data_IF_218212691449
#
_entry.id   IF_218212691449
#
_cell.length_a   1.000
_cell.length_b   1.000
_cell.length_c   1.000
_cell.angle_alpha   90.00
_cell.angle_beta   90.00
_cell.angle_gamma   90.00
#
_symmetry.space_group_name_H-M   'P 1'
#
loop_
_entity.id
_entity.type
_entity.pdbx_description
1 polymer ?
#
# COMPACT_ATOMS: atom_id res chain seq x y z
N UNK A 1 7.23 -13.98 5.05
CA UNK A 1 5.50 -13.82 5.40
C UNK A 1 5.73 -13.45 3.83
N UNK A 2 4.25 -13.50 2.69
CA UNK A 2 3.78 -12.73 1.91
C UNK A 2 2.59 -12.38 1.69
N UNK A 3 2.08 -11.40 1.67
CA UNK A 3 0.89 -10.75 1.47
C UNK A 3 0.35 -10.71 0.44
N UNK A 4 -0.05 -10.87 -0.64
CA UNK A 4 -0.23 -10.78 -2.11
C UNK A 4 -1.12 -9.30 -2.04
N UNK A 5 -1.24 -9.03 -3.82
CA UNK A 5 -2.50 -8.37 -3.95
C UNK A 5 -4.21 -8.72 -3.55
N UNK A 6 -5.16 -8.23 -3.79
CA UNK A 6 -6.51 -8.44 -3.73
C UNK A 6 -7.14 -7.82 -3.90
N UNK A 7 -8.53 -7.83 -3.83
CA UNK A 7 -9.51 -6.62 -3.94
C UNK A 7 -11.19 -7.07 -3.16
N UNK A 8 -11.66 -6.10 -2.49
CA UNK A 8 -12.61 -6.30 -1.45
C UNK A 8 -12.16 -6.37 -0.29
N UNK A 9 -13.32 -6.48 0.84
CA UNK A 9 -12.50 -6.33 2.42
C UNK A 9 -12.86 -7.70 2.92
N UNK A 10 -12.70 -9.02 2.14
CA UNK A 10 -12.71 -10.08 2.77
C UNK A 10 -11.58 -10.63 2.90
N UNK A 11 -11.39 -11.19 5.00
CA UNK A 11 -9.99 -11.24 4.91
C UNK A 11 -8.68 -10.17 5.43
N UNK A 12 -9.29 -9.20 5.31
CA UNK A 12 -8.33 -7.67 5.78
C UNK A 12 -7.93 -7.85 7.16
N UNK A 13 -8.20 -7.99 7.89
CA UNK A 13 -7.79 -8.08 9.56
C UNK A 13 -6.83 -9.28 9.34
N UNK A 14 -7.23 -10.34 9.37
CA UNK A 14 -6.44 -11.26 9.07
C UNK A 14 -4.74 -11.48 8.20
N UNK A 15 -4.71 -10.40 7.33
CA UNK A 15 -3.98 -10.37 6.04
C UNK A 15 -3.54 -9.34 7.49
N UNK A 16 -3.87 -8.34 8.12
CA UNK A 16 -2.72 -7.08 8.90
C UNK A 16 -2.39 -7.86 10.27
N UNK A 17 -3.53 -9.00 10.75
CA UNK A 17 -2.29 -10.07 11.78
C UNK A 17 -1.13 -10.29 11.46
N UNK A 18 -1.17 -10.84 9.80
CA UNK A 18 -0.15 -11.76 9.40
C UNK A 18 0.93 -10.69 9.13
N UNK A 19 0.94 -9.40 8.91
CA UNK A 19 2.01 -8.35 9.04
C UNK A 19 2.56 -7.74 10.36
N UNK A 20 1.53 -7.67 11.36
CA UNK A 20 2.28 -7.60 12.43
C UNK A 20 2.60 -8.57 12.97
N UNK A 21 2.87 -9.65 13.24
CA UNK A 21 3.46 -11.13 13.55
C UNK A 21 4.36 -11.20 12.55
N UNK A 22 4.94 -10.64 11.28
CA UNK A 22 6.33 -10.83 10.81
C UNK A 22 6.86 -9.64 11.20
N UNK A 23 6.63 -8.36 11.29
CA UNK A 23 7.05 -7.30 12.03
C UNK A 23 7.61 -7.50 13.34
N UNK A 24 6.67 -7.66 14.01
CA UNK A 24 6.85 -8.19 15.52
C UNK A 24 7.93 -9.23 15.86
N UNK A 25 8.04 -9.62 15.07
CA UNK A 25 9.13 -11.26 15.21
C UNK A 25 10.08 -10.97 14.48
N UNK A 26 10.41 -10.36 13.55
CA UNK A 26 12.36 -9.99 12.99
C UNK A 26 11.93 -11.17 11.72
N UNK A 27 10.65 -11.27 10.90
CA UNK A 27 10.24 -12.43 9.98
C UNK A 27 10.27 -11.77 8.66
N UNK A 28 11.06 -12.13 7.40
CA UNK A 28 11.05 -11.26 6.39
C UNK A 28 10.03 -11.20 5.66
N UNK A 29 9.51 -10.46 5.35
CA UNK A 29 8.29 -9.90 4.65
C UNK A 29 7.97 -9.05 3.62
N UNK A 30 7.24 -9.88 2.53
CA UNK A 30 7.19 -9.25 1.16
C UNK A 30 5.23 -8.91 1.02
N UNK A 31 4.84 -7.53 0.61
CA UNK A 31 3.51 -7.16 0.57
C UNK A 31 3.69 -6.62 -0.91
N UNK A 32 2.78 -7.14 -1.36
CA UNK A 32 2.36 -6.52 -3.09
C UNK A 32 0.75 -6.23 -3.14
N UNK A 33 0.55 -4.78 -3.98
CA UNK A 33 -0.70 -4.35 -3.90
C UNK A 33 -1.30 -4.06 -2.78
N UNK A 34 -1.91 -4.90 -2.58
CA UNK A 34 -2.90 -4.64 -1.46
C UNK A 34 -2.62 -4.93 -0.12
N UNK A 35 -1.50 -5.99 -0.64
CA UNK A 35 -0.29 -6.32 0.99
C UNK A 35 0.39 -4.94 1.22
N UNK A 36 0.93 -4.43 0.03
CA UNK A 36 1.90 -3.08 0.56
C UNK A 36 1.22 -1.69 1.20
N UNK A 37 -0.44 -1.69 0.89
CA UNK A 37 -1.24 -0.77 0.84
C UNK A 37 -1.34 -1.44 2.97
N UNK A 38 -1.69 -2.30 3.22
CA UNK A 38 -1.92 -3.17 4.42
C UNK A 38 -0.88 -2.84 5.43
N UNK A 39 0.18 -2.92 4.77
CA UNK A 39 1.50 -2.71 5.59
C UNK A 39 1.70 -1.54 6.18
N UNK A 40 1.01 -0.20 5.40
CA UNK A 40 1.06 1.15 5.50
C UNK A 40 0.28 0.93 6.78
N UNK A 41 -1.09 0.37 6.39
CA UNK A 41 -2.19 0.83 7.57
C UNK A 41 -1.70 0.23 9.02
N UNK A 42 -1.14 -1.22 8.99
CA UNK A 42 -0.55 -2.24 9.91
C UNK A 42 0.49 -0.92 10.86
N UNK A 43 1.29 -0.36 10.23
CA UNK A 43 2.22 0.74 10.48
C UNK A 43 1.80 1.38 11.15
N UNK A 44 0.78 2.40 10.68
CA UNK A 44 0.09 3.73 11.08
C UNK A 44 -0.68 3.35 12.28
N UNK A 45 -1.29 1.80 12.26
CA UNK A 45 -2.23 1.67 13.74
C UNK A 45 -1.18 1.50 15.01
N UNK A 46 -0.54 0.78 15.04
CA UNK A 46 0.23 -0.11 15.76
C UNK A 46 1.95 0.43 16.31
N UNK A 47 2.32 1.37 15.30
CA UNK A 47 3.46 1.85 15.54
C UNK A 47 3.91 3.68 15.20
N UNK A 48 2.98 4.18 14.32
CA UNK A 48 2.56 5.67 14.57
C UNK A 48 1.41 6.14 15.72
N UNK A 49 0.21 5.09 15.67
CA UNK A 49 -0.79 5.61 16.95
C UNK A 49 -2.15 6.02 16.51
N UNK A 50 -2.02 6.40 14.84
CA UNK A 50 -3.17 6.02 14.44
C UNK A 50 -4.37 4.97 14.45
N UNK A 51 -5.24 4.59 15.44
CA UNK A 51 -5.54 3.53 15.88
C UNK A 51 -6.62 3.12 14.93
N UNK A 52 -7.40 4.11 14.11
CA UNK A 52 -8.18 4.35 12.89
C UNK A 52 -7.92 4.19 11.42
N UNK A 53 -6.68 4.30 11.43
CA UNK A 53 -5.83 4.44 9.94
C UNK A 53 -6.50 2.93 9.17
N UNK A 54 -6.98 3.26 7.91
CA UNK A 54 -7.14 2.47 6.89
C UNK A 54 -7.19 3.60 5.42
N UNK A 55 -7.14 2.26 4.51
CA UNK A 55 -7.40 2.89 2.86
C UNK A 55 -9.12 3.33 3.25
N UNK A 56 -9.45 4.03 2.38
CA UNK A 56 -10.62 4.51 1.92
C UNK A 56 -12.05 3.85 1.53
N UNK A 57 -10.81 2.78 0.36
CA UNK A 57 -11.43 1.67 0.35
C UNK A 57 -11.96 0.69 0.76
N UNK A 58 -11.84 0.70 1.83
CA UNK A 58 -12.18 -0.43 2.53
C UNK A 58 -13.26 0.34 4.12
N UNK A 59 -12.82 1.41 4.54
CA UNK A 59 -13.54 2.23 5.44
C UNK A 59 -13.35 3.78 5.22
N UNK A 60 -13.96 3.89 4.35
CA UNK A 60 -14.38 5.88 3.99
C UNK A 60 -14.81 6.84 5.67
N UNK A 61 -15.01 6.03 6.37
CA UNK A 61 -15.11 6.94 8.01
C UNK A 61 -14.10 7.01 8.84
N UNK A 62 -12.40 6.41 8.04
CA UNK A 62 -11.43 6.73 8.62
C UNK A 62 -10.88 7.99 8.76
N UNK A 63 -10.99 8.69 10.11
CA UNK A 63 -10.33 10.08 10.10
C UNK A 63 -8.53 9.75 10.01
N UNK A 64 -7.69 9.12 9.75
CA UNK A 64 -6.33 8.60 9.45
C UNK A 64 -6.40 7.97 7.99
N UNK A 65 -6.56 8.41 6.76
CA UNK A 65 -6.60 7.69 5.39
C UNK A 65 -5.81 7.98 4.97
N UNK A 66 -5.06 6.93 5.35
CA UNK A 66 -3.37 6.49 4.78
C UNK A 66 -3.16 6.05 4.01
N UNK A 67 -4.51 5.25 3.10
CA UNK A 67 -4.32 4.93 1.63
C UNK A 67 -5.22 5.55 0.87
N UNK A 68 -5.60 6.07 -0.07
CA UNK A 68 -6.36 7.24 -0.91
C UNK A 68 -6.55 7.14 -2.49
N UNK A 69 -7.35 7.74 -2.81
CA UNK A 69 -7.35 8.05 -4.44
C UNK A 69 -6.58 9.22 -4.34
N UNK A 70 -6.02 9.72 -5.52
CA UNK A 70 -4.70 10.60 -5.29
C UNK A 70 -5.70 11.79 -5.74
N UNK A 71 -5.04 12.53 -5.30
CA UNK A 71 -6.10 14.42 -5.36
C UNK A 71 -6.32 14.51 -6.78
N UNK A 72 -5.86 14.66 -7.70
CA UNK A 72 -6.20 14.64 -9.35
C UNK A 72 -7.13 13.60 -9.53
N UNK A 73 -7.85 12.22 -8.75
CA UNK A 73 -8.74 11.07 -9.17
C UNK A 73 -9.79 11.69 -8.18
N UNK A 74 -9.78 12.90 -7.59
CA UNK A 74 -11.01 13.19 -6.27
C UNK A 74 -12.53 13.90 -6.96
N UNK A 75 -13.15 13.12 -7.37
CA UNK A 75 -14.55 13.64 -7.94
C UNK A 75 -14.80 12.95 -9.32
N UNK A 76 -13.81 12.38 -9.92
CA UNK A 76 -14.18 11.28 -10.96
C UNK A 76 -15.07 10.57 -10.78
N UNK A 77 -17.16 10.19 -11.52
CA UNK A 77 -17.63 9.30 -11.06
C UNK A 77 -17.09 8.28 -11.89
N UNK A 78 -16.06 7.91 -12.67
CA UNK A 78 -16.40 6.40 -13.34
C UNK A 78 -14.27 6.63 -12.89
N UNK A 79 -14.30 5.59 -11.73
CA UNK A 79 -13.91 5.31 -10.72
C UNK A 79 -12.93 4.04 -11.67
N UNK A 80 -13.51 3.76 -13.17
CA UNK A 80 -12.61 2.82 -14.01
C UNK A 80 -11.44 3.52 -14.93
N UNK A 81 -11.52 4.81 -14.61
CA UNK A 81 -10.56 5.82 -15.44
C UNK A 81 -8.78 6.50 -14.34
N UNK A 82 -9.43 5.58 -12.89
CA UNK A 82 -8.70 6.01 -12.00
C UNK A 82 -7.44 5.13 -11.97
N UNK A 83 -7.41 3.45 -11.98
CA UNK A 83 -6.70 2.93 -12.62
C UNK A 83 -5.19 2.98 -13.25
N UNK A 84 -4.10 2.71 -12.33
CA UNK A 84 -2.86 2.60 -13.06
C UNK A 84 -2.47 1.66 -13.38
N UNK A 85 -2.88 0.97 -14.77
CA UNK A 85 -2.22 0.63 -14.69
C UNK A 85 -1.08 0.18 -16.60
N UNK A 86 -0.04 -0.61 -16.34
CA UNK A 86 0.85 -0.73 -17.49
C UNK A 86 1.95 -0.79 -16.41
N UNK A 87 2.86 -0.28 -17.63
CA UNK A 87 4.57 0.10 -16.96
C UNK A 87 4.72 1.15 -16.68
N UNK A 88 5.06 1.60 -15.69
CA UNK A 88 5.16 3.21 -14.88
C UNK A 88 6.95 2.85 -14.31
N UNK A 89 7.41 4.45 -14.43
CA UNK A 89 8.81 4.53 -13.84
C UNK A 89 8.68 4.53 -12.27
N UNK A 90 9.72 4.03 -11.83
CA UNK A 90 10.03 4.28 -10.62
C UNK A 90 11.38 4.51 -10.18
N UNK A 91 12.30 5.88 -9.66
CA UNK A 91 13.08 6.11 -9.12
C UNK A 91 13.20 5.66 -8.05
N UNK A 92 14.40 4.97 -7.50
CA UNK A 92 15.08 4.41 -6.34
C UNK A 92 15.77 5.30 -5.71
N UNK A 93 15.43 5.55 -4.10
CA UNK A 93 16.11 5.93 -3.29
C UNK A 93 17.20 4.99 -3.45
N UNK A 94 18.47 5.62 -3.74
CA UNK A 94 20.14 4.94 -3.49
C UNK A 94 20.55 3.71 -1.89
N UNK A 95 19.85 4.64 -1.15
CA UNK A 95 20.14 3.95 0.00
C UNK A 95 19.07 2.88 0.71
N UNK A 96 18.30 2.49 -0.16
CA UNK A 96 17.04 1.54 -0.06
C UNK A 96 17.62 0.39 -0.54
N UNK A 97 16.96 -0.83 0.73
CA UNK A 97 17.31 -2.10 0.13
C UNK A 97 16.18 -2.68 -1.60
N UNK A 98 15.55 -1.59 -1.70
CA UNK A 98 15.36 -2.03 -3.31
C UNK A 98 16.30 -1.65 -4.36
N UNK A 99 16.99 -0.41 -4.22
CA UNK A 99 18.06 0.41 -5.17
C UNK A 99 19.16 -1.30 -4.61
N UNK A 100 19.71 -1.81 -3.83
CA UNK A 100 20.28 -2.87 -3.75
C UNK A 100 20.19 -4.23 -4.41
N UNK A 101 18.82 -4.39 -4.60
CA UNK A 101 18.59 -5.78 -5.12
C UNK A 101 17.94 -5.04 -6.81
N UNK A 102 17.98 -4.24 -7.32
CA UNK A 102 17.58 -3.89 -8.72
C UNK A 102 18.78 -3.45 -9.24
N UNK A 103 19.92 -2.81 -8.40
CA UNK A 103 21.17 -2.01 -8.97
C UNK A 103 20.85 -1.49 -9.97
N UNK A 104 19.52 -0.55 -10.13
CA UNK A 104 19.69 0.32 -10.72
C UNK A 104 18.56 1.71 -10.45
N UNK A 105 19.13 3.05 -10.84
CA UNK A 105 18.19 4.07 -10.25
C UNK A 105 16.85 4.20 -10.93
N UNK A 106 16.88 3.89 -11.94
CA UNK A 106 15.68 3.85 -12.65
C UNK A 106 15.35 2.50 -12.91
N UNK A 107 14.45 2.27 -12.87
CA UNK A 107 13.29 0.94 -12.84
C UNK A 107 12.13 1.11 -13.94
N UNK A 108 11.55 0.17 -13.91
CA UNK A 108 10.01 0.25 -14.49
C UNK A 108 9.43 -0.98 -14.10
N UNK A 109 8.09 -0.94 -13.25
CA UNK A 109 7.24 -2.01 -12.93
C UNK A 109 5.84 -1.98 -13.35
N UNK A 110 5.30 -2.57 -13.65
CA UNK A 110 3.89 -3.02 -13.96
C UNK A 110 3.15 -2.99 -13.09
N UNK A 111 2.19 -2.00 -13.10
CA UNK A 111 0.71 -1.35 -11.96
C UNK A 111 -0.51 -1.76 -12.88
N UNK A 112 -1.16 -2.27 -11.28
CA UNK A 112 -2.60 -2.49 -11.90
C UNK A 112 -3.08 -2.19 -10.02
N UNK A 113 -3.71 -1.21 -9.68
CA UNK A 113 -3.90 -0.62 -8.69
C UNK A 113 -4.66 1.01 -8.41
N UNK A 114 -5.50 1.29 -8.12
CA UNK A 114 -6.22 2.50 -7.84
C UNK A 114 -6.02 3.76 -6.78
N UNK A 115 -5.82 2.70 -5.52
CA UNK A 115 -5.88 3.56 -4.23
C UNK A 115 -4.14 3.88 -3.90
N UNK A 116 -3.33 4.64 -3.67
CA UNK A 116 -1.97 5.17 -3.50
C UNK A 116 -1.79 5.36 -1.72
N UNK A 117 -0.54 5.95 -1.85
CA UNK A 117 -0.32 6.04 -0.17
C UNK A 117 -1.19 7.70 -0.27
N UNK A 118 -1.49 8.32 0.63
CA UNK A 118 -1.93 9.38 1.04
C UNK A 118 -0.40 10.41 1.47
N UNK A 119 -0.31 11.36 0.64
CA UNK A 119 1.06 12.11 1.03
C UNK A 119 0.63 13.53 1.83
N UNK A 120 -0.38 13.74 2.49
CA UNK A 120 -1.07 15.08 3.24
C UNK A 120 -0.69 14.71 4.39
#
# INVERSE_FOLDING_TARGET
ILVPGGFGDRGIEGKIHAITYARTHGIPFLGLCLGMQLSIVEYARNVVGYHDAHSVELNPHTTHPVIALMPDQNGVEDIGGTLRLGSYPCVLDKTSRAYSLYGEETICERHRHRYEVNND
#
